data_IF_255043296569
#
_entry.id   IF_255043296569
#
_cell.length_a   1.000
_cell.length_b   1.000
_cell.length_c   1.000
_cell.angle_alpha   90.00
_cell.angle_beta   90.00
_cell.angle_gamma   90.00
#
_symmetry.space_group_name_H-M   'P 1'
#
loop_
_entity.id
_entity.type
_entity.pdbx_description
1 polymer ?
#
# COMPACT_ATOMS: atom_id res chain seq x y z
N UNK A 1 -33.59 43.20 -7.66
CA UNK A 1 -33.26 42.47 -8.85
C UNK A 1 -33.54 42.32 -10.34
N UNK A 2 -32.80 42.05 -11.18
CA UNK A 2 -32.52 41.81 -12.48
C UNK A 2 -32.10 43.57 -13.07
N UNK A 3 -30.22 43.75 -13.57
CA UNK A 3 -30.25 44.62 -14.57
C UNK A 3 -29.91 43.56 -15.43
N UNK A 4 -30.22 43.66 -16.89
CA UNK A 4 -29.21 43.55 -17.99
C UNK A 4 -28.95 45.14 -19.07
N UNK A 5 -27.96 45.72 -19.11
CA UNK A 5 -27.93 46.72 -20.53
C UNK A 5 -26.52 46.65 -20.85
N UNK A 6 -26.84 46.01 -21.87
CA UNK A 6 -25.40 46.00 -23.42
C UNK A 6 -26.47 46.63 -24.49
N UNK A 7 -25.63 47.76 -24.86
CA UNK A 7 -25.50 48.31 -26.61
C UNK A 7 -26.20 49.99 -25.86
N UNK A 8 -25.33 51.03 -26.00
CA UNK A 8 -24.77 51.57 -27.55
C UNK A 8 -26.12 52.77 -27.85
N UNK A 9 -25.71 53.91 -28.63
CA UNK A 9 -24.93 54.65 -28.93
C UNK A 9 -24.86 56.01 -29.47
N UNK A 10 -23.93 56.73 -29.40
CA UNK A 10 -24.36 58.46 -30.43
C UNK A 10 -24.87 59.84 -29.16
N UNK A 11 -24.63 60.77 -29.34
CA UNK A 11 -23.84 61.31 -30.73
C UNK A 11 -23.18 63.17 -29.92
N UNK A 12 -22.26 63.90 -29.85
CA UNK A 12 -22.35 65.05 -30.26
C UNK A 12 -21.41 65.30 -30.97
N UNK A 13 -21.46 66.01 -32.50
CA UNK A 13 -21.58 66.92 -33.65
C UNK A 13 -20.12 67.56 -33.83
N UNK A 14 -19.25 66.83 -34.47
CA UNK A 14 -18.52 67.82 -35.80
C UNK A 14 -18.19 69.42 -36.08
N UNK A 15 -17.82 70.34 -36.90
CA UNK A 15 -16.99 69.32 -37.88
C UNK A 15 -15.50 70.14 -38.20
N UNK A 16 -14.43 70.09 -38.75
CA UNK A 16 -14.06 70.50 -40.06
C UNK A 16 -13.34 70.02 -41.13
N UNK A 17 -13.72 69.79 -42.52
CA UNK A 17 -13.13 69.30 -43.69
C UNK A 17 -12.05 69.86 -43.99
N UNK A 18 -11.15 69.04 -44.60
CA UNK A 18 -10.91 69.13 -46.55
C UNK A 18 -10.15 67.91 -46.87
N UNK A 19 -10.69 68.29 -48.47
CA UNK A 19 -10.01 67.20 -49.35
C UNK A 19 -9.52 66.14 -49.35
N UNK A 20 -10.22 64.57 -50.23
CA UNK A 20 -10.97 64.36 -51.22
C UNK A 20 -9.99 63.51 -52.58
N UNK A 21 -10.59 62.63 -52.94
CA UNK A 21 -9.85 61.55 -53.94
C UNK A 21 -8.85 60.62 -54.25
N UNK A 22 -10.11 59.57 -54.44
CA UNK A 22 -9.55 58.20 -54.71
C UNK A 22 -9.85 58.28 -56.48
N UNK A 23 -8.87 57.10 -57.34
CA UNK A 23 -8.49 55.97 -56.96
C UNK A 23 -7.07 55.52 -58.19
N UNK A 24 -6.97 54.16 -58.30
CA UNK A 24 -6.48 53.37 -59.74
C UNK A 24 -5.16 53.03 -59.75
N UNK A 25 -4.83 51.95 -60.16
CA UNK A 25 -4.10 50.91 -61.16
C UNK A 25 -2.67 50.41 -60.90
N UNK A 26 -2.24 49.43 -61.16
CA UNK A 26 -1.45 48.63 -61.83
C UNK A 26 0.18 48.80 -61.87
N UNK A 27 0.46 47.59 -61.37
CA UNK A 27 2.22 47.20 -61.11
C UNK A 27 2.16 47.13 -59.78
N UNK A 28 3.37 45.49 -59.44
CA UNK A 28 3.74 44.59 -60.12
C UNK A 28 3.32 43.21 -59.51
N UNK A 29 2.88 42.52 -60.50
CA UNK A 29 3.40 41.04 -60.33
C UNK A 29 5.39 41.08 -61.00
N UNK A 30 5.79 40.11 -60.04
CA UNK A 30 6.75 39.29 -60.39
C UNK A 30 7.51 38.97 -58.75
N UNK A 31 8.04 37.74 -58.99
CA UNK A 31 8.80 37.16 -57.44
C UNK A 31 7.80 36.17 -56.93
N UNK A 32 6.38 35.58 -57.51
CA UNK A 32 6.31 34.43 -56.80
C UNK A 32 7.25 33.35 -57.29
N UNK A 33 8.48 32.88 -56.34
CA UNK A 33 9.62 31.67 -56.86
C UNK A 33 10.45 31.58 -55.43
N UNK A 34 9.99 30.89 -55.25
CA UNK A 34 11.09 29.63 -54.45
C UNK A 34 11.91 30.93 -52.35
N UNK A 35 10.41 30.67 -51.67
CA UNK A 35 10.61 30.03 -50.40
C UNK A 35 9.30 29.97 -49.63
N UNK A 36 9.10 28.58 -50.38
CA UNK A 36 8.81 26.99 -49.31
C UNK A 36 9.02 27.04 -48.11
N UNK A 37 10.39 27.78 -47.01
CA UNK A 37 10.61 27.55 -46.19
C UNK A 37 10.18 26.43 -45.21
N UNK A 38 10.91 25.61 -45.34
CA UNK A 38 10.83 24.13 -44.84
C UNK A 38 10.66 23.92 -43.14
N UNK A 39 9.45 24.00 -42.89
CA UNK A 39 9.11 24.25 -41.39
C UNK A 39 9.57 22.59 -41.05
N UNK A 40 10.24 22.32 -40.26
CA UNK A 40 10.55 21.55 -39.92
C UNK A 40 8.96 21.01 -38.87
N UNK A 41 8.51 20.13 -38.95
CA UNK A 41 7.16 19.53 -38.16
C UNK A 41 7.64 17.91 -37.50
N UNK A 42 8.68 18.87 -36.70
CA UNK A 42 8.90 18.11 -35.52
C UNK A 42 7.54 18.17 -34.66
N UNK A 43 6.98 17.33 -35.05
CA UNK A 43 5.72 16.94 -34.00
C UNK A 43 6.14 16.70 -32.90
N UNK A 44 5.84 16.93 -31.50
CA UNK A 44 6.20 17.13 -29.81
C UNK A 44 5.24 15.65 -30.04
N UNK A 45 6.26 14.45 -30.10
CA UNK A 45 6.07 13.26 -29.78
C UNK A 45 4.64 13.45 -28.30
N UNK A 46 3.96 12.87 -28.67
CA UNK A 46 2.97 12.80 -27.14
C UNK A 46 3.54 12.08 -26.18
N UNK A 47 3.43 13.02 -24.61
CA UNK A 47 4.28 12.24 -23.82
C UNK A 47 3.45 10.68 -23.88
N UNK A 48 3.96 9.84 -23.99
CA UNK A 48 3.56 8.42 -23.85
C UNK A 48 3.50 7.85 -22.24
N UNK A 49 2.48 8.93 -21.54
CA UNK A 49 2.55 8.71 -20.36
C UNK A 49 1.80 7.38 -20.21
N UNK A 50 2.43 6.24 -19.86
CA UNK A 50 1.46 4.91 -19.31
C UNK A 50 0.24 5.11 -18.72
N UNK A 51 -0.72 4.65 -19.08
CA UNK A 51 -2.17 4.10 -18.72
C UNK A 51 -1.78 3.68 -18.26
N UNK A 52 -2.14 3.62 -16.64
CA UNK A 52 -1.69 2.46 -15.61
C UNK A 52 -2.84 2.81 -14.07
N UNK A 53 -2.96 1.69 -13.64
CA UNK A 53 -3.72 1.69 -11.97
C UNK A 53 -2.93 1.40 -11.48
N UNK A 54 -2.85 1.69 -9.78
CA UNK A 54 -1.93 1.02 -8.84
C UNK A 54 -3.16 0.25 -7.97
N UNK A 55 -3.41 -1.03 -8.25
CA UNK A 55 -4.60 -1.34 -7.09
C UNK A 55 -4.25 -1.07 -5.74
N UNK A 56 -5.16 -0.69 -4.85
CA UNK A 56 -5.61 -0.67 -3.47
C UNK A 56 -5.17 -1.85 -2.60
N UNK A 57 -5.23 -3.20 -3.16
CA UNK A 57 -4.59 -4.27 -2.37
C UNK A 57 -3.89 -5.13 -3.73
N UNK A 58 -2.48 -5.67 -2.93
CA UNK A 58 -2.12 -6.55 -3.64
C UNK A 58 -2.96 -8.11 -4.36
N UNK A 59 -2.73 -8.09 -5.56
CA UNK A 59 -3.58 -8.92 -6.62
C UNK A 59 -5.08 -8.29 -6.63
N UNK A 60 -4.79 -7.12 -6.56
CA UNK A 60 -6.56 -6.57 -6.42
C UNK A 60 -7.09 -7.23 -5.61
N UNK A 61 -7.04 -6.99 -4.49
CA UNK A 61 -8.00 -7.72 -3.32
C UNK A 61 -8.67 -6.80 -2.79
N UNK A 62 -9.97 -6.49 -2.79
CA UNK A 62 -11.15 -5.91 -1.93
C UNK A 62 -10.70 -5.11 -0.68
N UNK A 63 -10.15 -5.78 0.18
CA UNK A 63 -9.35 -5.47 1.46
C UNK A 63 -8.16 -5.85 1.87
N UNK A 64 -7.37 -5.53 2.89
CA UNK A 64 -6.75 -6.14 3.36
C UNK A 64 -7.20 -6.62 5.00
N UNK A 65 -6.44 -7.75 5.49
CA UNK A 65 -6.84 -8.68 6.72
C UNK A 65 -5.81 -8.98 7.48
N UNK A 66 -5.81 -8.33 8.83
CA UNK A 66 -4.38 -8.44 9.58
C UNK A 66 -5.62 -9.50 10.80
N UNK A 67 -4.33 -10.21 11.06
CA UNK A 67 -4.60 -10.76 12.35
C UNK A 67 -3.72 -10.38 13.37
N UNK A 68 -3.60 -9.93 14.39
CA UNK A 68 -2.44 -9.76 15.77
C UNK A 68 -2.65 -10.28 16.53
N UNK A 69 -1.89 -11.11 17.51
CA UNK A 69 -1.74 -11.22 18.84
C UNK A 69 -0.86 -10.80 19.45
N UNK A 70 -1.65 -10.62 20.95
CA UNK A 70 -0.48 -9.61 21.79
C UNK A 70 -0.10 -9.53 22.86
N UNK A 71 1.03 -9.34 23.23
CA UNK A 71 1.48 -10.21 24.93
C UNK A 71 2.39 -11.25 24.51
N UNK A 72 2.69 -11.74 23.95
CA UNK A 72 3.20 -13.36 23.51
C UNK A 72 2.98 -14.07 24.43
N UNK A 73 1.46 -14.49 24.97
CA UNK A 73 0.71 -15.22 26.27
C UNK A 73 1.27 -16.33 25.73
N UNK A 74 1.66 -17.79 26.78
CA UNK A 74 1.41 -18.98 26.64
C UNK A 74 1.28 -19.86 25.55
N UNK A 75 -0.16 -19.33 25.13
CA UNK A 75 -0.46 -20.37 24.12
C UNK A 75 0.32 -19.98 22.49
N UNK A 76 0.69 -18.76 22.81
CA UNK A 76 1.10 -18.61 21.32
C UNK A 76 1.97 -18.92 20.57
N UNK A 77 3.64 -19.66 21.23
CA UNK A 77 4.24 -20.33 20.49
C UNK A 77 3.72 -21.41 20.47
N UNK A 78 3.39 -22.57 21.69
CA UNK A 78 3.20 -24.25 20.87
C UNK A 78 1.36 -24.50 19.89
N UNK A 79 0.44 -23.50 20.28
CA UNK A 79 -0.98 -23.20 19.45
C UNK A 79 -0.93 -22.25 18.33
N UNK A 80 -0.79 -21.06 18.80
CA UNK A 80 -1.04 -20.20 17.65
C UNK A 80 0.18 -20.55 15.91
N UNK A 81 1.23 -20.11 16.83
CA UNK A 81 2.44 -20.13 15.42
C UNK A 81 1.73 -21.63 14.93
N UNK A 82 2.00 -22.55 15.67
CA UNK A 82 1.68 -23.70 14.80
C UNK A 82 0.59 -24.03 13.88
N UNK A 83 -0.57 -23.59 14.46
CA UNK A 83 -1.52 -23.34 13.62
C UNK A 83 -1.51 -22.75 12.02
N UNK A 84 -0.99 -21.55 12.47
CA UNK A 84 -0.81 -20.56 11.44
C UNK A 84 -0.14 -20.92 10.63
N UNK A 85 1.30 -21.53 11.27
CA UNK A 85 2.13 -22.07 9.74
C UNK A 85 1.86 -23.21 8.71
N UNK A 86 1.07 -23.74 9.63
CA UNK A 86 0.04 -25.21 8.89
C UNK A 86 -0.84 -24.27 7.99
N UNK A 87 -1.32 -23.53 8.18
CA UNK A 87 -2.78 -23.00 7.53
C UNK A 87 -1.42 -21.94 6.02
N UNK A 88 -0.40 -21.76 6.50
CA UNK A 88 0.34 -20.64 5.66
C UNK A 88 -0.45 -19.40 6.11
N UNK A 89 -0.71 -18.96 6.95
CA UNK A 89 -1.52 -17.69 7.33
C UNK A 89 -0.77 -16.82 8.35
N UNK A 90 -0.51 -15.38 7.27
CA UNK A 90 0.65 -14.57 7.49
C UNK A 90 -0.35 -13.62 8.85
N UNK A 91 0.18 -13.53 9.96
CA UNK A 91 -0.55 -12.69 11.20
C UNK A 91 1.37 -12.00 11.55
N UNK A 92 0.80 -11.21 12.64
CA UNK A 92 1.62 -10.42 13.79
C UNK A 92 1.67 -10.62 14.90
N UNK A 93 2.54 -10.78 16.02
CA UNK A 93 2.80 -11.15 16.93
C UNK A 93 3.40 -9.96 17.79
N UNK A 94 2.55 -8.66 18.59
CA UNK A 94 3.36 -7.63 19.63
C UNK A 94 3.35 -8.55 20.71
N UNK A 95 4.97 -8.46 21.02
CA UNK A 95 5.74 -8.68 21.83
C UNK A 95 6.03 -7.95 22.93
N UNK A 96 5.52 -8.43 24.38
CA UNK A 96 5.81 -7.85 25.33
C UNK A 96 7.12 -8.23 25.92
N UNK A 97 8.57 -7.81 25.52
CA UNK A 97 9.83 -8.57 26.07
C UNK A 97 9.41 -9.12 27.44
N UNK A 98 9.71 -8.68 28.42
CA UNK A 98 8.96 -9.22 29.80
C UNK A 98 8.58 -10.28 29.97
N UNK A 99 7.70 -10.20 29.08
CA UNK A 99 6.35 -11.85 29.35
C UNK A 99 7.56 -12.82 28.75
N UNK A 100 8.95 -12.85 27.48
CA UNK A 100 9.49 -14.33 26.96
C UNK A 100 9.73 -14.92 28.03
N UNK A 101 9.35 -14.80 29.04
CA UNK A 101 10.72 -16.21 30.02
C UNK A 101 9.40 -17.34 30.85
N UNK A 102 8.94 -17.90 30.18
CA UNK A 102 9.13 -19.34 30.97
C UNK A 102 9.74 -20.08 29.51
N UNK A 103 10.56 -20.35 29.19
CA UNK A 103 11.18 -21.95 28.52
C UNK A 103 10.86 -22.33 27.16
N UNK A 104 11.21 -20.81 26.10
CA UNK A 104 11.44 -20.90 25.02
C UNK A 104 11.27 -20.08 23.97
N UNK A 105 10.56 -18.94 24.66
CA UNK A 105 9.97 -18.12 24.02
C UNK A 105 10.76 -17.32 22.44
N UNK A 106 11.60 -16.83 22.29
CA UNK A 106 12.42 -16.61 21.50
C UNK A 106 12.83 -17.50 20.18
N UNK A 107 12.69 -19.01 20.66
CA UNK A 107 12.86 -19.93 19.79
C UNK A 107 11.84 -20.17 18.77
N UNK A 108 10.58 -19.92 19.44
CA UNK A 108 9.58 -20.10 18.78
C UNK A 108 8.92 -18.70 18.12
N UNK A 109 9.59 -17.49 18.90
CA UNK A 109 9.53 -16.37 17.83
C UNK A 109 10.14 -16.47 16.64
N UNK A 110 11.36 -16.54 16.62
CA UNK A 110 12.34 -16.73 15.63
C UNK A 110 11.79 -18.01 14.45
N UNK A 111 10.95 -19.28 14.67
CA UNK A 111 10.56 -20.21 14.41
C UNK A 111 9.37 -19.26 13.31
N UNK A 112 8.40 -18.39 14.39
CA UNK A 112 7.09 -17.60 13.69
C UNK A 112 7.94 -16.92 12.34
N UNK A 113 8.68 -16.05 12.82
CA UNK A 113 9.64 -14.76 11.60
C UNK A 113 10.00 -15.83 10.60
N UNK A 114 10.76 -17.01 10.90
CA UNK A 114 11.25 -17.81 9.88
C UNK A 114 10.18 -18.11 8.56
N UNK A 115 8.72 -18.37 9.34
CA UNK A 115 7.53 -18.66 8.34
C UNK A 115 6.91 -17.47 7.65
N UNK A 116 7.24 -16.16 7.90
CA UNK A 116 6.77 -14.91 7.47
C UNK A 116 5.65 -14.38 8.36
N UNK A 117 5.54 -15.04 9.40
CA UNK A 117 4.55 -14.03 10.51
C UNK A 117 5.61 -13.36 10.97
N UNK A 118 5.49 -11.97 11.61
CA UNK A 118 5.79 -10.41 11.92
C UNK A 118 5.76 -10.59 13.23
N UNK A 119 6.90 -10.45 13.49
CA UNK A 119 7.61 -9.84 15.10
C UNK A 119 7.11 -8.03 15.12
N UNK A 120 6.81 -7.99 16.33
CA UNK A 120 5.68 -6.34 16.52
C UNK A 120 6.45 -6.35 17.83
N UNK A 121 6.58 -4.93 18.20
CA UNK A 121 6.79 -4.61 19.67
C UNK A 121 5.57 -4.11 20.35
N UNK A 122 5.85 -4.83 21.30
CA UNK A 122 5.02 -4.51 22.67
C UNK A 122 5.49 -3.71 23.40
N UNK A 123 6.51 -3.18 23.65
CA UNK A 123 7.18 -2.56 24.43
C UNK A 123 8.55 -3.30 25.92
N UNK A 124 8.68 -2.86 26.58
CA UNK A 124 9.56 -3.97 27.34
C UNK A 124 8.93 -4.34 28.38
N UNK A 125 7.90 -3.87 29.49
CA UNK A 125 7.07 -4.37 30.16
C UNK A 125 5.93 -3.78 30.36
N UNK A 126 5.12 -3.60 29.47
CA UNK A 126 4.04 -3.32 29.40
C UNK A 126 3.03 -1.66 30.40
N UNK A 127 4.00 -1.02 29.87
CA UNK A 127 3.69 0.23 31.12
C UNK A 127 2.54 1.31 29.95
N UNK A 128 1.54 1.90 30.49
CA UNK A 128 0.97 3.22 29.77
C UNK A 128 2.28 3.89 29.34
N UNK A 129 2.76 3.78 28.45
CA UNK A 129 3.63 4.82 27.63
C UNK A 129 3.28 6.69 28.19
N UNK A 130 2.11 7.08 27.78
CA UNK A 130 1.80 8.29 28.43
C UNK A 130 2.27 8.83 29.64
N UNK A 131 2.59 7.90 30.37
CA UNK A 131 2.66 8.53 31.78
C UNK A 131 4.33 8.44 32.06
N UNK A 132 5.32 8.23 31.09
CA UNK A 132 6.22 7.39 30.92
C UNK A 132 7.67 8.91 31.09
N UNK A 133 8.83 9.14 31.34
CA UNK A 133 9.51 10.20 31.07
C UNK A 133 10.73 9.74 29.79
N UNK A 134 11.03 10.94 29.41
CA UNK A 134 11.39 10.36 28.04
C UNK A 134 12.57 9.15 27.58
N UNK A 135 13.49 9.24 28.92
CA UNK A 135 14.52 8.02 29.03
C UNK A 135 13.46 6.86 29.27
N UNK A 136 12.44 6.92 29.81
CA UNK A 136 11.86 5.09 30.01
C UNK A 136 11.08 5.02 28.76
N UNK A 137 10.41 5.96 27.85
CA UNK A 137 9.94 5.46 27.08
C UNK A 137 10.70 5.08 25.89
N UNK A 138 11.63 5.83 25.78
CA UNK A 138 13.10 5.36 24.57
C UNK A 138 13.28 3.99 25.42
N UNK A 139 13.46 3.56 26.75
CA UNK A 139 14.06 2.27 26.81
C UNK A 139 12.88 1.34 26.44
N UNK A 140 11.56 1.73 26.77
CA UNK A 140 10.09 0.48 26.42
C UNK A 140 10.03 0.46 24.78
N UNK A 141 10.26 1.86 24.12
CA UNK A 141 9.69 1.49 22.60
C UNK A 141 11.36 1.06 21.92
N UNK A 142 12.11 2.11 21.79
CA UNK A 142 13.73 1.76 20.51
C UNK A 142 14.56 1.11 20.97
N UNK A 143 14.88 0.87 23.05
CA UNK A 143 15.71 0.34 23.58
C UNK A 143 14.85 -1.60 22.96
N UNK A 144 13.36 -1.94 23.53
CA UNK A 144 12.92 -3.16 22.89
C UNK A 144 12.98 -3.20 21.47
N UNK A 145 12.32 -2.43 20.71
CA UNK A 145 12.72 -2.99 18.91
C UNK A 145 14.00 -3.67 18.58
N UNK A 146 14.86 -2.19 19.27
CA UNK A 146 16.36 -3.19 18.76
C UNK A 146 16.57 -4.64 19.51
N UNK A 147 16.26 -5.15 20.87
CA UNK A 147 16.36 -6.02 21.39
C UNK A 147 15.63 -6.93 20.73
N UNK A 148 14.34 -7.20 20.64
CA UNK A 148 13.57 -8.05 19.49
C UNK A 148 14.08 -8.31 18.57
N UNK A 149 14.64 -6.70 17.21
CA UNK A 149 15.06 -7.18 16.31
C UNK A 149 16.42 -8.32 16.36
N UNK A 150 17.22 -7.88 16.65
CA UNK A 150 18.40 -8.92 17.60
C UNK A 150 17.93 -10.00 17.75
N UNK A 151 17.38 -10.76 18.73
CA UNK A 151 16.64 -11.89 19.12
C UNK A 151 16.26 -12.78 18.32
N UNK A 152 15.24 -12.42 17.33
CA UNK A 152 14.53 -13.10 16.54
C UNK A 152 14.95 -12.91 14.49
N UNK A 153 16.08 -11.95 14.75
CA UNK A 153 16.80 -12.44 13.67
C UNK A 153 15.51 -11.48 13.00
N UNK A 154 14.88 -10.53 12.65
CA UNK A 154 13.90 -10.10 12.20
C UNK A 154 13.76 -8.63 12.34
N UNK A 155 13.12 -7.96 10.85
CA UNK A 155 12.82 -6.60 11.04
C UNK A 155 11.28 -6.55 12.03
N UNK A 156 11.68 -5.51 13.11
CA UNK A 156 10.62 -5.37 14.07
C UNK A 156 10.24 -3.78 13.76
N UNK A 157 9.27 -3.68 13.13
CA UNK A 157 8.97 -2.41 12.15
C UNK A 157 7.48 -1.65 12.66
N UNK A 158 6.93 -2.31 13.40
CA UNK A 158 5.27 -2.18 14.12
C UNK A 158 5.11 -2.29 15.40
N UNK A 159 4.38 -1.64 16.09
CA UNK A 159 4.40 -1.30 17.77
C UNK A 159 3.11 -1.42 17.87
N UNK A 160 2.87 -1.84 19.03
CA UNK A 160 0.77 -1.96 19.91
C UNK A 160 1.23 -1.63 20.80
N UNK A 161 0.16 -0.20 21.22
CA UNK A 161 0.42 1.05 22.61
C UNK A 161 -0.16 -0.11 23.90
N UNK A 162 0.60 -0.90 24.44
CA UNK A 162 -0.06 -1.30 26.11
C UNK A 162 -1.07 0.21 26.02
N UNK A 163 -2.21 -0.92 26.57
CA UNK A 163 -3.58 -0.28 26.72
C UNK A 163 -4.64 0.45 26.05
N UNK A 164 -3.45 0.86 24.71
CA UNK A 164 -4.22 1.69 23.99
C UNK A 164 -4.07 3.07 23.04
N UNK A 165 -3.85 3.83 24.50
CA UNK A 165 -3.35 5.18 24.60
C UNK A 165 -1.70 5.92 23.85
N UNK A 166 -1.86 6.55 23.54
CA UNK A 166 -0.65 7.31 23.30
C UNK A 166 -0.76 9.30 22.90
N UNK A 167 0.04 9.66 22.68
CA UNK A 167 0.60 11.12 22.87
C UNK A 167 1.41 11.59 21.38
N UNK A 168 1.47 12.95 21.45
CA UNK A 168 2.30 13.27 20.37
C UNK A 168 4.29 12.76 20.88
N UNK A 169 4.18 12.79 22.28
CA UNK A 169 5.71 12.82 22.66
C UNK A 169 5.61 10.88 22.49
N UNK A 170 4.80 10.14 22.38
CA UNK A 170 5.10 9.11 22.13
C UNK A 170 5.14 8.89 20.87
N UNK A 171 4.21 8.97 19.89
CA UNK A 171 4.31 8.93 18.46
C UNK A 171 5.38 8.93 18.16
N UNK A 172 6.00 10.74 18.65
CA UNK A 172 7.28 11.09 17.64
C UNK A 172 8.57 9.94 18.36
N UNK A 173 8.59 9.31 19.73
CA UNK A 173 9.64 8.77 19.48
C UNK A 173 9.29 7.19 19.03
N UNK A 174 7.80 6.51 18.76
CA UNK A 174 7.79 5.45 17.82
C UNK A 174 8.22 5.27 16.58
N UNK A 175 7.96 6.33 16.00
CA UNK A 175 8.19 7.39 14.45
C UNK A 175 10.08 7.05 14.57
N UNK A 176 10.61 7.04 15.23
CA UNK A 176 12.09 6.94 15.09
C UNK A 176 12.78 5.63 14.69
N UNK A 177 11.80 4.71 15.11
CA UNK A 177 12.18 3.04 14.62
C UNK A 177 10.69 2.29 14.21
N UNK A 178 9.87 2.73 13.90
CA UNK A 178 8.30 1.90 13.65
C UNK A 178 7.76 3.09 12.62
N UNK A 179 7.72 2.21 11.53
CA UNK A 179 6.51 2.33 10.32
C UNK A 179 4.86 2.67 10.43
N UNK A 180 4.67 2.01 11.75
CA UNK A 180 3.24 2.07 11.90
C UNK A 180 2.93 1.77 13.41
N UNK A 181 2.04 2.22 14.05
CA UNK A 181 1.43 1.87 15.60
C UNK A 181 -0.01 1.46 16.02
N UNK A 182 -0.35 0.99 16.43
CA UNK A 182 -1.88 0.47 16.84
C UNK A 182 -2.05 0.74 18.29
N UNK A 183 -3.58 0.95 18.45
CA UNK A 183 -3.91 1.41 19.87
C UNK A 183 -4.62 0.11 19.74
N UNK A 184 -6.02 0.47 21.00
CA UNK A 184 -6.90 -0.99 20.92
C UNK A 184 -8.45 -0.42 20.73
N UNK A 185 -8.51 0.68 20.33
CA UNK A 185 -9.84 1.43 19.86
C UNK A 185 -10.65 0.66 18.61
N UNK A 186 -12.05 0.23 19.14
CA UNK A 186 -12.53 -0.56 18.16
C UNK A 186 -13.28 0.17 17.02
N UNK A 187 -12.98 -0.07 15.81
CA UNK A 187 -13.18 0.03 14.66
C UNK A 187 -14.67 -0.24 14.18
N UNK A 188 -15.48 0.13 13.68
CA UNK A 188 -16.87 0.10 13.02
C UNK A 188 -16.35 0.46 11.22
N UNK A 189 -15.98 0.99 10.97
CA UNK A 189 -15.54 1.08 9.08
C UNK A 189 -14.32 1.32 8.83
N UNK A 190 -13.87 0.33 7.80
CA UNK A 190 -12.85 -0.07 7.67
C UNK A 190 -12.50 0.78 6.16
N UNK A 191 -11.98 2.55 6.08
CA UNK A 191 -11.92 2.82 4.89
C UNK A 191 -10.23 2.87 4.20
N UNK A 192 -10.16 2.37 3.14
CA UNK A 192 -9.24 2.63 2.56
C UNK A 192 -8.23 3.43 2.70
N UNK A 193 -8.46 4.92 2.58
CA UNK A 193 -7.67 6.08 3.05
C UNK A 193 -7.52 6.09 4.57
N UNK A 194 -7.49 4.97 5.84
CA UNK A 194 -7.53 4.87 7.16
C UNK A 194 -5.86 5.70 7.95
N UNK A 195 -5.08 6.45 6.71
CA UNK A 195 -3.90 6.68 6.92
C UNK A 195 -3.85 8.42 5.63
N UNK A 196 -4.35 9.24 6.16
CA UNK A 196 -4.49 10.36 5.23
C UNK A 196 -3.29 11.47 5.17
N UNK A 197 -2.19 11.55 7.12
CA UNK A 197 -0.96 11.78 7.02
C UNK A 197 -0.36 10.63 7.86
N UNK A 198 1.15 11.21 7.69
CA UNK A 198 2.02 10.27 8.05
C UNK A 198 2.29 9.61 9.83
N UNK A 199 1.01 10.65 10.55
CA UNK A 199 0.79 10.62 11.56
C UNK A 199 -0.35 9.66 11.95
N UNK A 200 -1.36 9.07 10.96
CA UNK A 200 -2.50 8.23 10.77
C UNK A 200 -2.12 6.98 10.65
N UNK A 201 -0.64 6.86 10.59
CA UNK A 201 -0.02 5.34 10.83
C UNK A 201 -0.02 4.71 12.06
N UNK A 202 0.44 5.68 13.09
CA UNK A 202 0.78 5.35 14.39
C UNK A 202 -0.48 5.68 15.33
N UNK A 203 -1.56 5.52 14.67
CA UNK A 203 -3.24 5.69 15.42
C UNK A 203 -4.05 4.71 15.27
N UNK A 204 -3.44 3.96 13.86
CA UNK A 204 -4.02 2.73 14.01
C UNK A 204 -5.32 1.94 14.90
N UNK A 205 -6.61 1.82 14.23
CA UNK A 205 -7.42 1.20 15.23
C UNK A 205 -7.61 -0.48 14.70
N UNK A 206 -7.93 -1.20 16.04
CA UNK A 206 -8.27 -2.38 15.76
C UNK A 206 -9.95 -3.26 16.11
N UNK A 207 -10.01 -4.29 16.26
CA UNK A 207 -11.21 -5.05 16.63
C UNK A 207 -10.89 -5.70 17.72
N UNK A 208 -10.96 -6.18 18.62
CA UNK A 208 -11.11 -7.05 20.15
C UNK A 208 -11.86 -8.18 19.30
N UNK A 209 -11.23 -9.39 19.67
CA UNK A 209 -11.61 -10.37 19.60
C UNK A 209 -11.41 -11.28 21.24
N UNK A 210 -12.48 -12.00 21.43
CA UNK A 210 -13.26 -12.42 22.87
C UNK A 210 -14.13 -14.28 22.39
N UNK A 211 -14.66 -14.53 23.53
CA UNK A 211 -15.03 -15.48 23.21
C UNK A 211 -16.17 -15.55 22.43
N UNK A 212 -16.91 -14.47 22.59
CA UNK A 212 -18.11 -14.19 22.03
C UNK A 212 -18.05 -14.01 20.65
N UNK A 213 -16.80 -14.13 20.25
CA UNK A 213 -16.35 -13.40 18.40
C UNK A 213 -16.66 -14.68 17.80
N UNK A 214 -18.16 -15.02 17.31
CA UNK A 214 -18.86 -16.27 16.70
C UNK A 214 -18.12 -16.36 14.96
N UNK A 215 -18.04 -16.91 14.16
CA UNK A 215 -17.79 -17.34 12.75
C UNK A 215 -18.19 -16.23 11.88
N UNK A 216 -19.74 -16.36 12.27
CA UNK A 216 -20.52 -15.07 11.53
C UNK A 216 -20.24 -13.86 12.48
N UNK A 217 -20.04 -13.40 12.79
CA UNK A 217 -19.44 -11.62 13.58
C UNK A 217 -18.12 -11.98 12.89
N UNK A 218 -17.24 -12.91 12.42
CA UNK A 218 -15.92 -12.59 11.82
C UNK A 218 -16.36 -12.41 10.38
N UNK A 219 -17.16 -13.25 9.72
CA UNK A 219 -17.70 -13.01 8.22
C UNK A 219 -18.44 -11.90 7.86
N UNK A 220 -18.84 -11.50 8.98
CA UNK A 220 -19.37 -10.34 8.74
C UNK A 220 -18.62 -8.82 8.97
N UNK A 221 -17.93 -9.07 9.67
CA UNK A 221 -16.72 -8.05 9.54
C UNK A 221 -16.40 -8.05 8.56
N UNK A 222 -15.35 -8.93 8.09
CA UNK A 222 -14.64 -9.31 6.75
C UNK A 222 -15.34 -8.94 5.23
N UNK A 223 -16.89 -9.25 5.27
CA UNK A 223 -17.32 -8.44 4.32
C UNK A 223 -17.47 -7.08 4.24
N UNK A 224 -17.66 -6.38 5.24
CA UNK A 224 -17.95 -5.07 5.86
C UNK A 224 -16.35 -4.31 5.06
N UNK A 225 -15.16 -4.95 5.66
CA UNK A 225 -14.05 -4.69 5.05
C UNK A 225 -13.76 -4.89 3.93
N UNK A 226 -14.13 -5.82 3.14
CA UNK A 226 -14.35 -6.13 1.52
C UNK A 226 -15.45 -5.16 0.73
N UNK A 227 -16.03 -4.47 1.34
CA UNK A 227 -17.49 -3.68 1.14
C UNK A 227 -16.75 -2.35 1.01
N UNK A 228 -16.30 -1.85 1.93
CA UNK A 228 -15.30 -0.68 2.75
C UNK A 228 -14.16 -0.45 1.80
N UNK A 229 -13.60 -1.63 1.09
CA UNK A 229 -12.20 -1.66 0.56
C UNK A 229 -10.79 -1.50 1.59
N UNK A 230 -11.17 -1.07 2.87
CA UNK A 230 -9.96 -0.67 3.51
C UNK A 230 -9.28 -1.98 4.34
N UNK A 231 -8.40 -1.44 5.32
CA UNK A 231 -8.11 -2.29 6.33
C UNK A 231 -8.64 -2.98 7.71
N UNK A 232 -8.65 -4.13 7.99
CA UNK A 232 -9.32 -4.88 9.07
C UNK A 232 -8.27 -5.51 9.93
N UNK A 233 -7.91 -4.77 10.99
CA UNK A 233 -7.11 -5.56 11.92
C UNK A 233 -7.53 -6.02 13.34
N UNK A 234 -7.14 -7.29 13.37
CA UNK A 234 -7.73 -8.08 14.81
C UNK A 234 -7.22 -8.02 15.73
N UNK A 235 -7.25 -8.21 17.00
CA UNK A 235 -6.49 -7.93 18.17
C UNK A 235 -7.03 -9.54 18.68
N UNK A 236 -6.04 -10.58 19.18
CA UNK A 236 -6.26 -11.59 19.98
C UNK A 236 -5.23 -11.32 20.87
N UNK A 237 -5.50 -11.64 22.38
CA UNK A 237 -4.60 -12.17 23.25
C UNK A 237 -4.68 -13.85 23.81
N UNK A 238 -5.03 -13.94 24.80
CA UNK A 238 -4.88 -15.50 25.09
C UNK A 238 -5.49 -16.89 24.01
N UNK A 239 -4.82 -18.11 24.06
CA UNK A 239 -5.10 -18.99 23.31
C UNK A 239 -4.60 -20.13 24.32
N UNK A 240 -6.03 -20.99 24.59
CA UNK A 240 -5.83 -22.15 25.09
C UNK A 240 -6.17 -23.20 24.68
N UNK A 241 -5.53 -25.10 25.18
CA UNK A 241 -6.28 -26.20 25.20
C UNK A 241 -6.33 -26.83 26.46
N UNK A 242 -6.56 -28.36 26.07
CA UNK A 242 -6.44 -29.11 27.15
C UNK A 242 -4.99 -29.23 27.58
N UNK A 243 -4.13 -28.84 27.07
CA UNK A 243 -2.51 -29.25 27.00
C UNK A 243 -1.64 -28.13 27.29
N UNK A 244 -2.32 -26.92 27.09
CA UNK A 244 -1.93 -25.16 27.60
C UNK A 244 -2.72 -24.48 28.04
N UNK A 245 -2.48 -24.09 29.31
CA UNK A 245 -3.23 -23.58 30.09
C UNK A 245 -2.70 -21.96 29.97
N UNK A 246 -3.75 -20.84 28.90
CA UNK A 246 -3.44 -20.19 28.99
C UNK A 246 -4.96 -18.87 28.90
N UNK A 247 -5.11 -18.72 29.89
CA UNK A 247 -6.35 -17.43 30.66
C UNK A 247 -6.51 -16.05 30.97
N UNK A 248 -5.09 -15.73 30.60
CA UNK A 248 -4.97 -14.15 30.79
C UNK A 248 -5.97 -13.35 30.52
N UNK A 249 -6.01 -12.74 29.38
CA UNK A 249 -7.11 -11.92 28.99
C UNK A 249 -7.56 -12.19 27.70
N UNK A 250 -9.11 -12.37 27.54
CA UNK A 250 -9.49 -12.19 26.30
C UNK A 250 -9.75 -13.56 25.49
N UNK A 251 -9.43 -14.63 26.52
CA UNK A 251 -9.08 -15.89 26.30
C UNK A 251 -10.20 -16.62 25.23
N UNK A 252 -9.73 -17.27 24.24
CA UNK A 252 -9.74 -18.16 23.43
C UNK A 252 -9.89 -19.74 23.27
N UNK A 253 -10.64 -20.43 23.12
CA UNK A 253 -9.62 -21.96 22.94
C UNK A 253 -9.40 -22.30 21.30
N UNK A 254 -8.45 -22.86 21.23
CA UNK A 254 -8.11 -23.28 20.23
C UNK A 254 -8.80 -24.07 19.27
N UNK A 255 -9.87 -24.47 19.87
CA UNK A 255 -11.45 -25.04 18.92
C UNK A 255 -11.94 -23.50 17.83
N UNK A 256 -11.79 -22.37 18.87
CA UNK A 256 -12.69 -21.20 18.65
C UNK A 256 -12.20 -20.73 17.02
N UNK A 257 -10.39 -20.65 17.55
CA UNK A 257 -9.87 -19.75 16.87
C UNK A 257 -9.33 -20.65 15.25
N UNK A 258 -9.43 -22.13 15.14
CA UNK A 258 -9.83 -23.00 14.54
C UNK A 258 -10.90 -22.66 13.40
N UNK A 259 -12.17 -22.38 13.82
CA UNK A 259 -13.72 -22.05 13.30
C UNK A 259 -13.07 -20.41 13.03
N UNK A 260 -12.67 -19.41 13.22
CA UNK A 260 -12.12 -18.05 13.22
C UNK A 260 -11.28 -18.66 12.02
N UNK A 261 -9.70 -19.11 11.82
CA UNK A 261 -9.58 -19.29 10.94
C UNK A 261 -10.08 -19.93 9.84
N UNK A 262 -10.54 -21.07 9.75
CA UNK A 262 -11.81 -21.41 8.38
C UNK A 262 -12.32 -20.80 7.86
N UNK A 263 -13.09 -19.79 8.70
CA UNK A 263 -13.84 -18.64 8.06
C UNK A 263 -13.15 -17.80 7.13
N UNK A 264 -12.04 -17.31 7.50
CA UNK A 264 -10.97 -16.04 6.88
C UNK A 264 -10.47 -17.12 5.90
N UNK A 265 -10.23 -18.15 5.68
CA UNK A 265 -10.10 -19.31 4.71
C UNK A 265 -11.21 -18.73 3.40
N UNK A 266 -12.32 -19.13 3.57
CA UNK A 266 -13.16 -18.53 2.67
C UNK A 266 -13.34 -17.39 2.33
N UNK A 267 -12.72 -16.33 2.96
CA UNK A 267 -12.33 -15.24 2.44
C UNK A 267 -11.12 -14.96 1.72
N UNK A 268 -10.57 -15.80 1.47
CA UNK A 268 -9.14 -15.67 0.50
C UNK A 268 -8.97 -14.92 -0.59
N UNK A 269 -10.30 -15.35 -1.28
CA UNK A 269 -10.41 -15.19 -2.63
C UNK A 269 -10.87 -13.34 -2.69
N UNK A 270 -11.11 -13.22 -1.65
CA UNK A 270 -11.72 -11.42 -1.86
C UNK A 270 -10.51 -10.26 -1.06
N UNK A 271 -10.54 -10.66 0.58
CA UNK A 271 -9.06 -10.07 1.11
C UNK A 271 -7.98 -10.55 0.93
N UNK A 272 -6.91 -9.42 1.29
CA UNK A 272 -5.29 -10.34 1.40
C UNK A 272 -5.65 -10.28 2.63
N UNK A 273 -5.06 -11.76 3.02
CA UNK A 273 -4.59 -12.10 3.90
C UNK A 273 -3.11 -11.54 3.89
N UNK A 274 -2.04 -10.64 5.40
CA UNK A 274 -1.09 -10.48 5.38
C UNK A 274 -0.74 -9.70 6.94
N UNK A 275 0.08 -9.89 7.21
CA UNK A 275 1.23 -9.06 8.88
C UNK A 275 0.40 -7.35 8.78
N UNK A 276 0.60 -6.33 9.50
CA UNK A 276 0.40 -5.69 9.70
C UNK A 276 1.60 -4.37 9.07
N UNK A 277 2.68 -4.56 9.59
CA UNK A 277 3.74 -4.36 7.84
C UNK A 277 3.71 -4.58 6.89
N UNK A 278 2.95 -5.32 6.31
CA UNK A 278 3.01 -5.85 4.78
C UNK A 278 2.08 -4.98 4.43
N UNK A 279 0.61 -5.05 5.41
CA UNK A 279 -0.56 -4.17 4.46
C UNK A 279 -0.39 -2.37 4.96
N UNK A 280 0.51 -2.17 5.72
CA UNK A 280 0.74 -0.35 5.74
C UNK A 280 2.01 0.04 4.88
N UNK A 281 3.18 -1.27 4.64
CA UNK A 281 4.36 -0.89 3.55
C UNK A 281 3.31 -0.71 2.15
N UNK A 282 2.99 -1.42 1.95
CA UNK A 282 2.02 -1.52 0.40
C UNK A 282 0.97 -0.27 0.63
N UNK A 283 0.35 0.21 1.71
CA UNK A 283 -0.61 1.31 1.48
C UNK A 283 0.22 2.71 1.36
N UNK A 284 1.62 2.49 1.77
CA UNK A 284 2.34 3.72 1.86
C UNK A 284 2.51 3.93 0.49
N UNK A 285 3.70 2.92 0.02
CA UNK A 285 4.32 2.45 -1.21
C UNK A 285 3.14 3.09 -2.22
N UNK A 286 1.78 2.35 -2.62
CA UNK A 286 1.12 2.54 -3.27
C UNK A 286 0.58 4.12 -3.55
N UNK A 287 0.58 5.07 -2.35
CA UNK A 287 -0.03 6.07 -2.51
C UNK A 287 1.29 7.21 -2.95
N UNK A 288 2.55 7.15 -3.05
CA UNK A 288 3.90 7.51 -3.93
C UNK A 288 4.25 7.21 -4.70
N UNK A 289 3.80 6.04 -5.33
CA UNK A 289 4.22 5.50 -6.38
C UNK A 289 4.24 5.89 -7.47
N UNK A 290 5.45 6.19 -8.69
CA UNK A 290 4.76 6.58 -9.95
C UNK A 290 5.42 5.90 -11.36
N UNK A 291 4.72 5.23 -12.04
CA UNK A 291 4.86 4.50 -13.37
C UNK A 291 5.18 5.31 -14.21
N UNK A 292 6.33 5.72 -14.93
CA UNK A 292 6.87 6.35 -16.16
C UNK A 292 7.47 5.20 -17.13
N UNK A 293 6.95 5.50 -18.14
CA UNK A 293 8.09 5.11 -19.64
C UNK A 293 9.63 5.66 -19.77
N UNK A 294 10.58 4.71 -20.33
CA UNK A 294 11.51 5.35 -20.33
C UNK A 294 11.47 5.20 -21.96
N UNK A 295 11.72 4.03 -22.10
CA UNK A 295 11.68 3.77 -24.13
C UNK A 295 10.54 2.59 -24.57
N UNK A 296 9.76 2.78 -25.63
CA UNK A 296 8.89 1.86 -25.99
C UNK A 296 8.97 1.82 -27.74
N UNK A 297 9.64 0.50 -28.08
CA UNK A 297 9.86 0.07 -29.34
C UNK A 297 8.89 -0.62 -30.10
N UNK A 298 9.31 -1.33 -31.18
CA UNK A 298 8.18 -2.42 -31.45
C UNK A 298 8.31 -3.74 -30.79
N UNK A 299 9.93 -4.00 -30.02
CA UNK A 299 9.88 -5.39 -29.50
C UNK A 299 10.51 -4.96 -27.84
N UNK A 300 10.23 -4.01 -27.29
CA UNK A 300 10.07 -3.80 -25.81
C UNK A 300 9.58 -2.74 -25.51
N UNK A 301 8.80 -2.39 -24.44
CA UNK A 301 8.78 -1.25 -23.19
C UNK A 301 9.54 -1.23 -22.34
N UNK A 302 10.29 -0.29 -22.10
CA UNK A 302 10.58 -0.01 -20.53
C UNK A 302 10.26 0.81 -19.90
N UNK A 303 9.66 1.00 -18.56
CA UNK A 303 9.43 1.23 -17.84
C UNK A 303 10.14 1.84 -16.22
N UNK A 304 9.83 2.61 -15.37
CA UNK A 304 10.12 2.66 -14.09
C UNK A 304 8.96 3.03 -13.24
N UNK A 305 8.95 2.34 -12.12
CA UNK A 305 8.47 2.68 -10.96
C UNK A 305 8.90 3.50 -10.00
N UNK A 306 8.91 4.20 -9.58
CA UNK A 306 9.37 4.38 -8.49
C UNK A 306 8.30 5.44 -7.57
N UNK A 307 8.81 5.58 -6.07
CA UNK A 307 8.14 5.96 -5.09
C UNK A 307 9.17 7.57 -4.27
N UNK A 308 8.13 8.05 -3.11
CA UNK A 308 8.99 8.99 -2.45
C UNK A 308 9.88 8.64 -0.96
N UNK A 309 9.18 7.25 -0.39
CA UNK A 309 9.55 6.54 0.33
C UNK A 309 11.33 6.43 0.46
N UNK A 310 11.87 7.04 1.28
CA UNK A 310 13.48 6.80 1.03
C UNK A 310 14.20 5.87 1.32
N UNK A 311 13.67 4.57 2.48
CA UNK A 311 13.97 3.51 2.72
C UNK A 311 13.71 1.84 1.81
N UNK A 312 13.90 1.80 0.40
CA UNK A 312 14.05 0.83 0.18
C UNK A 312 14.25 -0.35 0.49
N UNK A 313 15.05 -1.21 1.78
CA UNK A 313 14.86 -1.88 2.45
C UNK A 313 13.81 -2.15 3.25
N UNK A 314 12.63 -1.11 3.89
CA UNK A 314 11.24 -1.19 4.48
C UNK A 314 10.87 -1.66 4.00
N UNK A 315 10.65 -0.07 2.55
CA UNK A 315 9.53 -0.13 1.66
C UNK A 315 10.32 -0.97 0.56
N UNK A 316 9.28 -2.54 0.33
CA UNK A 316 9.84 -3.11 -0.84
C UNK A 316 8.58 -3.73 -1.13
N UNK A 317 6.94 -3.58 -0.95
CA UNK A 317 6.64 -4.38 -1.32
C UNK A 317 5.91 -4.25 -2.73
N UNK A 318 5.69 -5.49 -3.68
CA UNK A 318 5.39 -5.88 -4.84
C UNK A 318 3.87 -4.74 -5.13
N UNK A 319 3.71 -4.06 -5.77
CA UNK A 319 2.77 -3.04 -6.05
C UNK A 319 1.95 -3.58 -7.04
N UNK A 320 0.59 -3.99 -7.54
CA UNK A 320 0.09 -4.80 -8.17
C UNK A 320 -0.30 -3.40 -9.48
N UNK A 321 0.19 -3.56 -10.53
CA UNK A 321 0.10 -2.61 -11.78
C UNK A 321 -0.69 -3.12 -12.61
N UNK A 322 -2.22 -2.55 -13.12
CA UNK A 322 -2.52 -2.90 -14.24
C UNK A 322 -2.54 -1.24 -15.24
N UNK A 323 -1.45 -2.06 -16.05
CA UNK A 323 -1.39 -1.40 -17.27
C UNK A 323 -2.09 -1.39 -18.47
N UNK A 324 -2.90 -0.07 -18.96
CA UNK A 324 -3.29 -0.45 -20.43
C UNK A 324 -2.21 -0.64 -21.71
N UNK A 325 -2.78 -2.11 -22.30
CA UNK A 325 -1.87 -1.73 -23.37
C UNK A 325 -3.12 -2.35 -24.74
N UNK A 326 -2.71 -1.58 -26.02
CA UNK A 326 -3.78 -1.74 -27.24
C UNK A 326 -3.99 -2.94 -27.48
N UNK A 327 -3.55 -4.39 -27.32
CA UNK A 327 -3.19 -5.44 -27.70
C UNK A 327 -2.05 -6.34 -26.64
N UNK A 328 -2.97 -7.26 -25.61
CA UNK A 328 -2.08 -7.96 -24.33
C UNK A 328 -1.71 -8.65 -24.75
N UNK A 329 -2.44 -9.65 -25.56
CA UNK A 329 -1.64 -11.07 -26.82
C UNK A 329 -0.26 -10.65 -27.56
N UNK A 330 0.33 -9.32 -27.65
CA UNK A 330 1.58 -9.19 -28.19
C UNK A 330 2.43 -8.83 -27.13
N UNK A 331 1.95 -9.08 -25.87
CA UNK A 331 2.91 -9.18 -24.70
C UNK A 331 3.72 -10.47 -23.85
N UNK A 332 4.88 -10.71 -23.85
CA UNK A 332 4.93 -12.80 -23.79
C UNK A 332 6.13 -12.32 -22.37
N UNK A 333 6.93 -11.51 -21.94
CA UNK A 333 7.17 -11.41 -20.78
C UNK A 333 7.51 -9.90 -20.21
N UNK A 334 7.27 -10.37 -18.97
CA UNK A 334 7.86 -8.63 -18.09
C UNK A 334 8.66 -9.47 -16.77
N UNK A 335 9.81 -8.56 -16.58
CA UNK A 335 10.87 -8.76 -15.96
C UNK A 335 10.94 -7.35 -14.93
N UNK A 336 11.35 -7.38 -13.77
CA UNK A 336 12.23 -6.29 -13.12
C UNK A 336 14.00 -6.75 -12.92
N UNK A 337 14.51 -5.99 -12.89
CA UNK A 337 16.37 -6.44 -12.41
C UNK A 337 16.87 -7.58 -14.08
N UNK A 338 15.88 -8.44 -14.52
CA UNK A 338 15.90 -9.54 -15.14
C UNK A 338 15.31 -10.75 -14.99
N UNK A 339 14.63 -10.46 -13.50
CA UNK A 339 14.36 -11.35 -13.01
C UNK A 339 12.99 -11.91 -13.47
N UNK A 340 11.94 -12.65 -13.85
CA UNK A 340 10.72 -12.28 -14.31
C UNK A 340 9.70 -12.55 -13.60
N UNK A 341 8.91 -11.18 -13.82
CA UNK A 341 7.92 -11.71 -13.23
C UNK A 341 6.15 -11.82 -13.97
N UNK A 342 5.61 -13.15 -13.09
CA UNK A 342 4.23 -13.46 -13.49
C UNK A 342 3.60 -12.29 -13.85
N UNK A 343 2.53 -12.25 -15.17
CA UNK A 343 1.27 -11.14 -15.72
C UNK A 343 0.78 -12.05 -16.06
N UNK A 344 -0.88 -11.45 -15.93
CA UNK A 344 -1.94 -11.76 -16.24
C UNK A 344 -2.64 -10.95 -17.37
N UNK A 345 -3.35 -11.44 -18.31
CA UNK A 345 -4.30 -10.37 -19.02
C UNK A 345 -6.09 -10.34 -19.17
N UNK A 346 -6.26 -9.00 -19.26
CA UNK A 346 -7.86 -8.85 -19.32
C UNK A 346 -8.02 -8.35 -20.93
N UNK A 347 -8.15 -9.16 -21.57
CA UNK A 347 -9.12 -8.89 -23.08
C UNK A 347 -9.60 -7.95 -23.23
N UNK A 348 -11.10 -7.96 -22.28
CA UNK A 348 -11.87 -7.49 -22.49
C UNK A 348 -11.58 -5.98 -21.95
N UNK A 349 -10.89 -5.82 -21.12
CA UNK A 349 -10.07 -4.76 -20.40
C UNK A 349 -9.06 -4.05 -21.21
N UNK A 350 -8.47 -4.48 -22.22
CA UNK A 350 -6.69 -4.20 -22.56
C UNK A 350 -6.29 -3.89 -21.73
N UNK A 351 -6.53 -4.87 -20.58
CA UNK A 351 -5.17 -4.38 -19.39
C UNK A 351 -4.21 -6.15 -19.35
N UNK A 352 -2.86 -5.65 -18.91
CA UNK A 352 -1.79 -6.52 -18.26
C UNK A 352 -1.65 -6.10 -16.84
N UNK A 353 -1.72 -7.32 -16.13
CA UNK A 353 -1.34 -7.12 -14.74
C UNK A 353 -0.58 -7.94 -14.40
N UNK A 354 0.89 -6.86 -13.20
CA UNK A 354 1.91 -7.77 -12.74
C UNK A 354 1.94 -6.92 -11.54
N UNK A 355 2.67 -7.36 -10.76
CA UNK A 355 3.38 -6.98 -9.24
C UNK A 355 4.93 -6.60 -9.57
N UNK A 356 5.21 -5.57 -8.92
CA UNK A 356 6.40 -4.85 -8.88
C UNK A 356 7.13 -3.94 -7.93
N UNK A 357 8.30 -4.17 -7.59
CA UNK A 357 8.61 -3.58 -6.66
C UNK A 357 9.06 -1.86 -6.80
N UNK A 358 8.55 -0.80 -6.00
CA UNK A 358 8.97 0.65 -6.67
C UNK A 358 10.59 0.72 -6.16
N UNK A 359 11.61 1.10 -7.02
CA UNK A 359 12.64 1.69 -6.74
C UNK A 359 13.07 0.48 -6.88
N UNK A 360 13.09 -0.92 -7.59
CA UNK A 360 13.38 -2.27 -7.41
C UNK A 360 14.04 -2.10 -9.34
N UNK A 361 14.39 -0.98 -9.20
CA UNK A 361 14.80 -0.96 -11.42
C UNK A 361 13.99 -1.23 -12.46
N UNK A 362 14.58 -0.78 -13.43
CA UNK A 362 14.09 -1.07 -15.17
C UNK A 362 12.76 -2.49 -15.21
N UNK A 363 11.72 -2.43 -15.50
CA UNK A 363 10.93 -2.93 -15.81
C UNK A 363 10.77 -3.05 -17.14
N UNK A 364 11.18 -4.55 -17.57
CA UNK A 364 10.81 -4.84 -18.66
C UNK A 364 10.03 -5.33 -19.27
N UNK A 365 9.28 -4.97 -20.62
CA UNK A 365 7.41 -5.59 -20.98
C UNK A 365 8.32 -6.00 -22.76
N UNK A 366 8.48 -7.62 -23.20
CA UNK A 366 8.77 -7.60 -24.22
C UNK A 366 7.25 -8.14 -24.66
N UNK A 367 7.58 -7.75 -25.90
CA UNK A 367 6.33 -7.81 -27.16
C UNK A 367 6.91 -9.17 -28.28
N UNK A 368 6.08 -9.82 -28.57
CA UNK A 368 6.17 -10.71 -30.11
C UNK A 368 6.32 -9.29 -30.87
N UNK A 369 7.57 -10.28 -31.68
CA UNK A 369 7.55 -9.82 -33.02
C UNK A 369 6.72 -10.21 -34.35
N UNK A 370 6.36 -8.64 -35.24
CA UNK A 370 5.32 -9.05 -35.79
C UNK A 370 5.71 -9.87 -36.84
N UNK A 371 4.62 -10.95 -37.33
CA UNK A 371 4.96 -11.76 -38.66
C UNK A 371 5.05 -10.50 -39.91
N UNK A 372 6.20 -10.48 -40.15
CA UNK A 372 6.79 -9.54 -41.36
C UNK A 372 8.00 -8.49 -41.03
N UNK A 373 8.69 -8.16 -40.50
CA UNK A 373 9.77 -7.87 -39.93
C UNK A 373 11.19 -8.68 -40.74
N UNK A 374 11.45 -8.34 -41.34
CA UNK A 374 12.43 -9.37 -42.43
C UNK A 374 13.73 -8.90 -41.81
N UNK A 375 14.79 -9.73 -41.41
CA UNK A 375 16.35 -9.55 -40.58
C UNK A 375 16.48 -8.54 -41.73
N UNK A 376 17.16 -7.33 -41.33
CA UNK A 376 18.10 -6.62 -41.70
C UNK A 376 19.65 -7.18 -41.42
#
# INVERSE_FOLDING_TARGET
>A
MQKPRIEAFLLYLAPNMKTRIYPTLLSLLICYGSFAQQADHKKKKKSDIPKYTIENWFNGKKSATCLTFDDWSSGHGPIVVNNLIERKCPATFFVTQNNNGLGGGYVQMQKAAQHGLEIGNHTLSHPDLTKLTSDDLKKEVSGTQASLSKETNSEVSTLAYPYGPYNDQVIEEVKKHHIAARGVIDINHFPYEFATSEQDYFKLNTVGVNEDFTSEKFGTIIRKANIEGGMLTLIFHSVYNDKVDDHSYAAITEQRLNQLLDTLDSYKKETWVTTMANAVKYHREAHCAKLKTITNNAMEWTLNLTDTLSNNKIYNQPLTINLKVPNGKKYIAISQRGEPLPFSFNDKKNLISFNVVPDGGIIRITKAREKGMKKK
#
